data_IF_651900685040
#
_entry.id   IF_651900685040
#
_cell.length_a   1.000
_cell.length_b   1.000
_cell.length_c   1.000
_cell.angle_alpha   90.00
_cell.angle_beta   90.00
_cell.angle_gamma   90.00
#
_symmetry.space_group_name_H-M   'P 1'
#
loop_
_entity.id
_entity.type
_entity.pdbx_description
1 polymer ?
#
# COMPACT_ATOMS: atom_id res chain seq x y z
N UNK A 1 11.05 25.25 -26.65
CA UNK A 1 10.33 23.97 -26.69
C UNK A 1 9.84 24.08 -25.24
N UNK A 2 9.25 24.32 -24.69
CA UNK A 2 8.38 24.64 -23.12
C UNK A 2 8.56 23.14 -23.02
N UNK A 3 9.28 22.60 -21.57
CA UNK A 3 9.17 21.63 -20.73
C UNK A 3 7.65 21.24 -20.06
N UNK A 4 6.96 20.58 -20.80
CA UNK A 4 5.76 20.34 -20.44
C UNK A 4 6.22 19.50 -19.01
N UNK A 5 6.61 19.90 -17.78
CA UNK A 5 6.71 19.02 -16.90
C UNK A 5 5.09 19.30 -16.17
N UNK A 6 5.06 17.91 -16.16
CA UNK A 6 3.26 17.74 -15.37
C UNK A 6 3.90 18.27 -13.63
N UNK A 7 3.24 19.21 -13.31
CA UNK A 7 3.38 19.46 -11.38
C UNK A 7 2.37 18.56 -11.05
N UNK A 8 2.68 18.80 -9.56
CA UNK A 8 1.71 18.07 -8.29
C UNK A 8 0.49 18.31 -8.80
N UNK A 9 0.08 20.01 -9.57
CA UNK A 9 -1.30 20.56 -9.78
C UNK A 9 -2.13 19.36 -10.40
N UNK A 10 -1.62 19.43 -11.77
CA UNK A 10 -1.72 18.39 -12.52
C UNK A 10 -2.55 16.94 -12.76
N UNK A 11 -2.65 16.33 -10.97
CA UNK A 11 -2.94 15.19 -10.52
C UNK A 11 -3.65 15.19 -9.53
N UNK A 12 -4.97 15.89 -9.70
CA UNK A 12 -5.79 15.72 -8.84
C UNK A 12 -6.06 14.34 -8.28
N UNK A 13 -5.56 14.45 -7.07
CA UNK A 13 -5.19 13.32 -6.35
C UNK A 13 -6.78 13.38 -5.50
N UNK A 14 -7.59 12.54 -5.25
CA UNK A 14 -9.20 13.17 -4.60
C UNK A 14 -8.41 12.67 -2.84
N UNK A 15 -8.55 13.99 -2.21
CA UNK A 15 -8.00 13.60 -1.06
C UNK A 15 -9.15 13.66 0.17
N UNK A 16 -9.20 13.23 1.37
CA UNK A 16 -10.15 13.44 2.39
C UNK A 16 -11.09 12.20 2.60
N UNK A 17 -10.10 10.93 1.96
CA UNK A 17 -11.11 9.81 2.44
C UNK A 17 -9.99 9.33 3.28
N UNK A 18 -10.09 8.10 4.47
CA UNK A 18 -9.32 7.43 4.56
C UNK A 18 -9.39 6.07 4.09
N UNK A 19 -10.61 5.62 3.86
CA UNK A 19 -10.38 4.11 2.88
C UNK A 19 -9.44 4.67 1.52
N UNK A 20 -9.56 5.88 0.74
CA UNK A 20 -8.76 5.92 -0.05
C UNK A 20 -7.43 6.20 0.24
N UNK A 21 -6.90 6.62 1.45
CA UNK A 21 -5.18 6.67 2.20
C UNK A 21 -5.29 5.54 2.23
N UNK A 22 -5.75 4.56 2.86
CA UNK A 22 -5.19 2.94 3.50
C UNK A 22 -5.51 1.93 2.79
N UNK A 23 -6.20 2.33 0.83
CA UNK A 23 -6.38 1.33 0.06
C UNK A 23 -4.60 1.96 -0.63
N UNK A 24 -4.55 3.21 -0.85
CA UNK A 24 -3.10 3.91 -1.64
C UNK A 24 -1.87 2.55 -0.82
N UNK A 25 -1.64 2.92 0.59
CA UNK A 25 -0.60 2.18 1.60
C UNK A 25 -1.00 1.14 1.56
N UNK A 26 -1.56 0.14 0.72
CA UNK A 26 -1.84 -1.42 0.95
C UNK A 26 -1.63 -1.75 -0.54
N UNK A 27 -1.70 -1.11 -1.97
CA UNK A 27 -1.12 -0.87 -3.12
C UNK A 27 -0.10 -0.52 -3.36
N UNK A 28 0.88 0.28 -2.39
CA UNK A 28 2.61 0.36 -1.96
C UNK A 28 3.12 -0.88 -2.08
N UNK A 29 1.75 -1.41 -0.42
CA UNK A 29 2.77 -2.71 -0.18
C UNK A 29 2.95 -3.99 -1.34
N UNK A 30 1.69 -3.93 -2.13
CA UNK A 30 1.47 -5.08 -3.19
C UNK A 30 2.95 -4.55 -4.43
N UNK A 31 2.94 -3.17 -4.77
CA UNK A 31 3.99 -3.21 -5.68
C UNK A 31 5.57 -3.44 -4.96
N UNK A 32 5.53 -3.28 -3.34
CA UNK A 32 6.99 -3.86 -2.71
C UNK A 32 6.81 -4.86 -2.52
N UNK A 33 6.04 -5.98 -2.85
CA UNK A 33 6.04 -7.49 -3.09
C UNK A 33 6.27 -8.16 -4.62
N UNK A 34 6.53 -7.02 -5.47
CA UNK A 34 6.50 -7.15 -7.05
C UNK A 34 5.21 -7.97 -7.18
N UNK A 35 3.93 -7.85 -6.68
CA UNK A 35 2.47 -8.40 -7.52
C UNK A 35 2.35 -7.48 -8.16
N UNK A 36 2.63 -5.75 -7.93
CA UNK A 36 1.80 -5.19 -8.64
C UNK A 36 3.15 -4.55 -9.73
N UNK A 37 3.03 -3.98 -10.98
CA UNK A 37 3.88 -2.85 -11.56
C UNK A 37 4.05 -1.14 -10.71
N UNK A 38 4.95 -1.12 -10.94
CA UNK A 38 5.17 0.81 -10.28
C UNK A 38 4.52 1.37 -11.16
N UNK A 39 3.52 1.81 -12.07
CA UNK A 39 3.16 2.38 -13.12
C UNK A 39 4.26 4.03 -13.28
N UNK A 40 4.85 4.35 -12.31
CA UNK A 40 5.70 5.27 -12.67
C UNK A 40 7.41 4.82 -13.39
N UNK A 41 7.71 3.56 -13.54
CA UNK A 41 8.59 3.24 -13.55
C UNK A 41 8.59 2.05 -14.47
N UNK A 42 7.11 1.83 -14.91
CA UNK A 42 7.10 0.46 -15.47
C UNK A 42 8.01 -0.94 -14.78
N UNK A 43 8.14 -0.91 -13.62
CA UNK A 43 9.53 -2.15 -13.36
C UNK A 43 8.61 -2.50 -11.49
N UNK A 44 8.96 -3.94 -12.02
CA UNK A 44 8.32 -4.87 -10.54
C UNK A 44 9.53 -5.05 -10.02
N UNK A 45 10.34 -4.15 -8.80
CA UNK A 45 11.14 -3.98 -8.19
C UNK A 45 10.59 -4.40 -6.21
N UNK A 46 11.00 -5.84 -5.89
CA UNK A 46 10.64 -6.42 -4.83
C UNK A 46 11.41 -5.84 -3.86
N UNK A 47 11.02 -5.25 -2.91
CA UNK A 47 11.84 -4.74 -1.68
C UNK A 47 10.87 -5.39 -0.13
N UNK A 48 10.98 -6.50 0.32
CA UNK A 48 10.65 -7.15 1.05
C UNK A 48 10.37 -6.31 2.33
N UNK A 49 11.53 -5.45 2.72
CA UNK A 49 11.75 -4.87 4.34
C UNK A 49 10.69 -3.44 4.18
N UNK A 50 10.47 -3.14 3.17
CA UNK A 50 9.54 -2.07 2.58
C UNK A 50 7.89 -2.72 2.09
N UNK A 51 7.64 -3.74 2.09
CA UNK A 51 6.47 -4.16 2.34
C UNK A 51 6.19 -4.35 3.64
N UNK A 52 7.38 -5.28 4.53
CA UNK A 52 6.70 -5.37 5.95
C UNK A 52 6.46 -3.93 6.92
N UNK A 53 7.29 -3.12 6.56
CA UNK A 53 7.47 -1.88 6.82
C UNK A 53 5.69 -1.49 6.89
N UNK A 54 5.05 -1.68 5.74
CA UNK A 54 4.03 -0.71 5.25
C UNK A 54 2.84 -2.08 5.79
N UNK A 55 3.10 -3.04 6.35
CA UNK A 55 2.37 -3.89 7.17
C UNK A 55 2.14 -3.20 8.42
N UNK A 56 3.48 -3.08 9.28
CA UNK A 56 3.51 -2.30 10.33
C UNK A 56 2.52 -0.94 10.48
N UNK A 57 3.34 -0.50 9.32
CA UNK A 57 2.48 0.78 9.23
C UNK A 57 0.65 0.84 9.21
N UNK A 58 0.08 0.08 8.79
CA UNK A 58 -1.30 -0.25 8.03
C UNK A 58 -1.81 -0.37 9.99
N UNK A 59 -0.81 -1.41 10.79
CA UNK A 59 -1.40 -1.88 12.22
C UNK A 59 -1.10 -1.23 13.22
N UNK A 60 -0.53 -0.29 12.89
CA UNK A 60 -0.38 0.97 13.91
C UNK A 60 -1.48 2.11 13.58
N UNK A 61 -1.75 2.33 11.75
CA UNK A 61 -3.02 3.10 12.05
C UNK A 61 -4.07 2.35 12.64
N UNK A 62 -4.41 1.14 12.39
CA UNK A 62 -5.86 0.57 13.38
C UNK A 62 -5.36 1.00 14.24
N UNK A 63 -4.60 0.63 15.39
CA UNK A 63 -4.24 0.96 16.50
C UNK A 63 -4.35 2.25 17.18
N UNK A 64 -4.20 3.12 16.05
CA UNK A 64 -4.35 4.46 16.31
C UNK A 64 -5.58 5.36 16.48
N UNK A 65 -6.39 4.65 15.23
CA UNK A 65 -7.64 4.86 14.97
C UNK A 65 -8.64 4.55 15.59
N UNK A 66 -8.79 3.56 16.39
CA UNK A 66 -9.69 2.37 16.85
C UNK A 66 -10.60 3.31 18.01
N UNK A 67 -11.99 2.93 17.24
CA UNK A 67 -12.87 4.03 17.91
C UNK A 67 -13.67 5.09 17.65
N UNK A 68 -12.83 5.78 16.37
CA UNK A 68 -12.90 6.70 15.60
C UNK A 68 -13.26 6.13 13.95
N UNK A 69 -13.35 4.59 13.83
CA UNK A 69 -13.74 4.37 12.45
C UNK A 69 -14.96 4.10 12.54
N UNK A 70 -15.65 4.38 11.20
CA UNK A 70 -17.17 3.50 11.12
C UNK A 70 -16.79 1.97 10.63
N UNK A 71 -18.03 1.18 10.84
CA UNK A 71 -17.56 -0.46 10.48
C UNK A 71 -17.48 -0.66 9.41
N UNK A 72 -17.33 -0.14 8.13
CA UNK A 72 -16.97 0.01 6.32
C UNK A 72 -15.84 0.38 6.70
N UNK A 73 -15.07 0.99 7.36
CA UNK A 73 -13.73 1.98 7.85
C UNK A 73 -12.73 0.73 8.31
N UNK A 74 -13.33 0.08 9.25
CA UNK A 74 -12.88 -0.75 10.48
C UNK A 74 -12.08 -2.22 9.23
N UNK A 75 -13.34 -2.86 8.95
CA UNK A 75 -13.61 -3.95 8.26
C UNK A 75 -12.50 -3.62 7.05
N UNK A 76 -13.02 -3.03 6.67
CA UNK A 76 -12.12 -2.53 4.89
C UNK A 76 -10.52 -2.38 5.64
N UNK A 77 -9.71 -1.72 6.57
CA UNK A 77 -8.54 -1.72 7.26
C UNK A 77 -8.42 -3.42 7.32
N UNK A 78 -9.17 -3.83 8.37
CA UNK A 78 -8.60 -5.17 8.78
C UNK A 78 -8.54 -5.85 7.18
N UNK A 79 -9.44 -6.17 6.20
CA UNK A 79 -9.38 -7.12 5.17
C UNK A 79 -7.92 -6.52 4.45
N UNK A 80 -7.43 -5.05 3.94
CA UNK A 80 -6.41 -4.55 4.21
C UNK A 80 -4.93 -5.17 4.01
N UNK A 81 -4.71 -5.44 5.93
CA UNK A 81 -3.86 -5.67 6.55
C UNK A 81 -3.66 -7.41 6.41
N UNK A 82 -5.05 -8.03 6.37
CA UNK A 82 -4.80 -9.45 6.41
C UNK A 82 -4.55 -10.09 5.04
N UNK A 83 -4.84 -9.97 4.24
CA UNK A 83 -4.66 -9.52 2.76
C UNK A 83 -3.11 -9.53 2.09
N UNK A 84 -2.81 -8.22 2.90
CA UNK A 84 -1.24 -7.89 2.85
C UNK A 84 -0.66 -8.88 3.49
N UNK A 85 -0.53 -9.18 4.38
CA UNK A 85 0.11 -10.13 5.29
C UNK A 85 0.11 -11.66 4.76
N UNK A 86 -0.92 -12.10 4.12
CA UNK A 86 -1.34 -13.18 3.12
C UNK A 86 -0.26 -13.44 2.18
N UNK A 87 -0.25 -12.10 1.43
CA UNK A 87 0.71 -11.44 0.01
C UNK A 87 2.50 -11.86 0.58
N UNK A 88 2.12 -11.57 1.69
CA UNK A 88 3.70 -11.13 2.26
C UNK A 88 4.22 -12.64 2.09
N UNK A 89 3.45 -13.44 3.20
CA UNK A 89 4.21 -14.70 3.76
C UNK A 89 4.29 -15.64 2.66
N UNK A 90 3.13 -15.43 1.59
CA UNK A 90 3.39 -16.08 -0.02
C UNK A 90 4.44 -16.26 -0.65
N UNK A 91 5.03 -14.93 -0.50
CA UNK A 91 6.00 -14.22 -1.42
C UNK A 91 7.45 -15.22 -0.71
N UNK A 92 7.58 -14.98 1.29
CA UNK A 92 8.43 -15.07 1.53
C UNK A 92 8.59 -16.72 1.44
N UNK A 93 7.62 -17.87 1.34
CA UNK A 93 7.12 -18.79 0.98
C UNK A 93 7.89 -19.58 -0.21
N UNK A 94 7.97 -18.40 -1.20
CA UNK A 94 8.42 -18.52 -2.33
C UNK A 94 9.72 -18.44 -3.04
N UNK A 95 10.34 -17.83 -2.42
CA UNK A 95 11.61 -17.19 -2.16
C UNK A 95 12.67 -18.65 -1.92
N UNK A 96 13.56 -18.88 -2.85
CA UNK A 96 14.64 -19.93 -2.41
C UNK A 96 15.43 -19.29 -1.22
N UNK A 97 15.67 -19.74 0.03
CA UNK A 97 16.60 -19.47 0.96
C UNK A 97 17.64 -19.71 -0.18
N UNK A 98 18.43 -18.37 -0.41
CA UNK A 98 19.84 -18.36 -0.62
C UNK A 98 21.18 -18.48 0.50
#
# INVERSE_FOLDING_TARGET
MTDDQLTAADLPLPGGSFRLFITRLSYQGLMSLGIIENPLTNTKAMNLPNAKMLIEDLEMIRDKTRGNLDEDEDEHLAKLISDLQSAYRQVLQKQPAE
#
